data_IF_720443843792
#
_entry.id   IF_720443843792
#
_cell.length_a   1.000
_cell.length_b   1.000
_cell.length_c   1.000
_cell.angle_alpha   90.00
_cell.angle_beta   90.00
_cell.angle_gamma   90.00
#
_symmetry.space_group_name_H-M   'P 1'
#
loop_
_entity.id
_entity.type
_entity.pdbx_description
1 polymer ?
#
# COMPACT_ATOMS: atom_id res chain seq x y z
N UNK A 1 54.52 -6.64 28.03
CA UNK A 1 54.05 -7.31 29.23
C UNK A 1 52.33 -7.25 29.35
N UNK A 2 51.19 -7.84 28.83
CA UNK A 2 51.48 -9.71 28.88
C UNK A 2 49.70 -9.09 28.39
N UNK A 3 49.38 -9.88 27.42
CA UNK A 3 48.99 -11.36 26.37
C UNK A 3 48.10 -11.77 27.21
N UNK A 4 46.90 -11.97 26.66
CA UNK A 4 45.77 -13.08 26.75
C UNK A 4 44.69 -12.63 25.86
N UNK A 5 43.75 -13.65 25.18
CA UNK A 5 43.69 -14.85 24.85
C UNK A 5 42.41 -14.82 24.13
N UNK A 6 42.24 -16.30 22.74
CA UNK A 6 41.50 -16.12 22.16
C UNK A 6 40.36 -16.96 22.90
N UNK A 7 39.07 -16.85 22.34
CA UNK A 7 38.14 -18.29 22.76
C UNK A 7 37.68 -18.30 21.48
N UNK A 8 37.51 -18.36 20.41
CA UNK A 8 36.50 -19.27 19.31
C UNK A 8 35.58 -20.30 20.27
N UNK A 9 34.18 -19.98 19.47
CA UNK A 9 33.18 -21.00 19.93
C UNK A 9 32.55 -20.95 18.79
N UNK A 10 33.33 -22.10 17.85
CA UNK A 10 32.25 -22.74 17.07
C UNK A 10 30.69 -23.35 17.63
N UNK A 11 29.88 -22.96 17.16
CA UNK A 11 28.53 -22.88 17.33
C UNK A 11 27.81 -23.37 16.27
N UNK A 12 28.10 -24.65 15.84
CA UNK A 12 27.81 -25.31 14.30
C UNK A 12 26.20 -25.72 14.52
N UNK A 13 24.84 -24.95 14.42
CA UNK A 13 23.50 -25.17 14.54
C UNK A 13 23.01 -24.88 13.13
N UNK A 14 23.06 -26.67 12.84
CA UNK A 14 22.39 -26.92 11.32
C UNK A 14 20.78 -27.21 11.93
N UNK A 15 20.40 -26.23 11.07
CA UNK A 15 19.04 -25.90 10.77
C UNK A 15 18.46 -27.45 9.79
N UNK A 16 18.11 -28.24 10.12
CA UNK A 16 17.73 -29.14 9.38
C UNK A 16 15.99 -28.81 8.86
N UNK A 17 15.79 -27.73 8.22
CA UNK A 17 14.57 -27.86 7.15
C UNK A 17 14.44 -28.82 6.27
N UNK A 18 13.54 -29.70 6.47
CA UNK A 18 12.62 -30.67 6.33
C UNK A 18 11.77 -30.06 5.00
N UNK A 19 12.85 -29.94 3.59
CA UNK A 19 11.66 -30.00 2.62
C UNK A 19 10.29 -31.40 2.22
N UNK A 20 9.60 -30.38 2.20
CA UNK A 20 8.20 -31.24 1.32
C UNK A 20 8.44 -31.52 0.65
N UNK A 21 8.57 -31.99 -0.74
CA UNK A 21 7.95 -32.03 -2.08
C UNK A 21 6.53 -31.91 -2.16
N UNK A 22 5.78 -30.70 -2.08
CA UNK A 22 4.20 -30.80 -2.33
C UNK A 22 4.23 -30.68 -3.83
N UNK A 23 4.15 -31.38 -4.56
CA UNK A 23 3.73 -31.98 -5.86
C UNK A 23 2.42 -31.55 -5.52
N UNK A 24 2.66 -29.97 -6.52
CA UNK A 24 0.66 -30.14 -6.53
C UNK A 24 0.93 -30.18 -7.68
N UNK A 25 -0.03 -31.25 -8.15
CA UNK A 25 -0.78 -31.54 -9.08
C UNK A 25 -2.41 -31.19 -9.30
N UNK A 26 -1.81 -29.74 -9.78
CA UNK A 26 -3.44 -29.08 -9.81
C UNK A 26 -3.68 -29.47 -11.56
N UNK A 27 -4.52 -30.31 -12.04
CA UNK A 27 -4.48 -30.75 -13.34
C UNK A 27 -5.41 -30.06 -13.45
N UNK A 28 -5.60 -28.46 -13.04
CA UNK A 28 -7.38 -27.52 -13.13
C UNK A 28 -7.52 -27.72 -14.64
N UNK A 29 -8.65 -28.24 -15.12
CA UNK A 29 -9.18 -28.46 -16.54
C UNK A 29 -9.84 -27.42 -16.57
N UNK A 30 -9.22 -27.14 -18.00
CA UNK A 30 -9.76 -25.80 -18.52
C UNK A 30 -10.48 -25.91 -19.17
N UNK A 31 -11.75 -25.66 -18.43
CA UNK A 31 -13.33 -25.70 -18.71
C UNK A 31 -12.95 -24.10 -19.65
N UNK A 32 -13.41 -24.63 -20.65
CA UNK A 32 -13.12 -23.04 -21.35
C UNK A 32 -14.59 -22.64 -21.28
N UNK A 33 -14.52 -21.34 -20.38
CA UNK A 33 -15.86 -20.65 -20.41
C UNK A 33 -15.32 -19.81 -21.93
N UNK A 34 -17.03 -20.02 -22.41
CA UNK A 34 -17.07 -19.70 -23.83
C UNK A 34 -16.99 -17.99 -23.66
N UNK A 35 -16.26 -17.19 -24.82
CA UNK A 35 -16.22 -15.91 -24.69
C UNK A 35 -17.69 -15.61 -24.43
N UNK A 36 -18.33 -14.97 -23.45
CA UNK A 36 -19.57 -13.78 -23.34
C UNK A 36 -19.59 -12.66 -24.02
N UNK A 37 -20.12 -12.92 -25.14
CA UNK A 37 -20.58 -11.90 -26.10
C UNK A 37 -20.81 -11.24 -24.99
N UNK A 38 -20.86 -9.75 -25.06
CA UNK A 38 -21.73 -8.14 -25.10
C UNK A 38 -22.30 -7.82 -24.05
N UNK A 39 -21.42 -8.45 -22.66
CA UNK A 39 -21.91 -7.75 -21.33
C UNK A 39 -21.44 -6.21 -21.72
N UNK A 40 -22.72 -4.92 -21.70
CA UNK A 40 -22.58 -3.46 -21.60
C UNK A 40 -21.43 -3.48 -20.40
N UNK A 41 -20.18 -3.09 -20.31
CA UNK A 41 -19.44 -2.68 -19.46
C UNK A 41 -20.45 -1.45 -18.40
N UNK A 42 -20.91 -1.15 -17.30
CA UNK A 42 -21.70 -1.21 -16.66
C UNK A 42 -21.35 0.46 -16.79
N UNK A 43 -22.37 1.69 -16.85
CA UNK A 43 -21.86 3.32 -17.12
C UNK A 43 -21.69 3.43 -15.83
N UNK A 44 -20.17 3.51 -15.71
CA UNK A 44 -20.23 4.14 -14.24
C UNK A 44 -19.96 5.22 -14.33
N UNK A 45 -20.54 6.30 -13.75
CA UNK A 45 -21.09 7.24 -13.74
C UNK A 45 -19.79 7.72 -13.36
N UNK A 46 -19.12 8.66 -13.53
CA UNK A 46 -17.46 9.27 -12.98
C UNK A 46 -17.51 9.49 -11.50
N UNK A 47 -17.30 8.93 -11.15
CA UNK A 47 -17.05 8.95 -9.32
C UNK A 47 -15.95 10.65 -9.28
N UNK A 48 -16.59 11.58 -8.42
CA UNK A 48 -16.22 12.82 -8.44
C UNK A 48 -14.63 12.69 -7.54
N UNK A 49 -13.70 13.10 -8.85
CA UNK A 49 -12.77 13.23 -9.05
C UNK A 49 -11.90 14.52 -7.60
N UNK A 50 -11.43 13.77 -6.63
CA UNK A 50 -10.76 14.47 -5.79
C UNK A 50 -9.78 15.47 -6.53
N UNK A 51 -9.08 16.31 -6.31
CA UNK A 51 -8.08 17.16 -6.42
C UNK A 51 -6.88 16.88 -6.15
N UNK A 52 -6.00 17.38 -6.57
CA UNK A 52 -4.65 16.52 -6.37
C UNK A 52 -3.94 18.04 -5.67
N UNK A 53 -2.44 17.60 -4.91
CA UNK A 53 -1.88 18.77 -4.34
C UNK A 53 -0.60 18.30 -3.95
N UNK A 54 0.35 18.56 -3.78
CA UNK A 54 1.55 18.35 -2.88
C UNK A 54 1.67 18.13 -1.61
N UNK A 55 2.27 17.78 -1.03
CA UNK A 55 2.49 17.71 0.73
C UNK A 55 2.36 19.34 1.02
N UNK A 56 3.36 19.86 0.16
CA UNK A 56 3.74 21.28 0.48
C UNK A 56 2.34 22.26 0.57
N UNK A 57 1.46 22.07 -0.56
CA UNK A 57 0.31 22.48 -0.58
C UNK A 57 -0.43 22.19 0.23
N UNK A 58 -0.85 21.47 0.97
CA UNK A 58 -1.56 20.83 2.38
C UNK A 58 -1.50 21.26 3.55
N UNK A 59 0.26 21.40 3.57
CA UNK A 59 0.48 22.24 5.13
C UNK A 59 0.61 23.81 4.83
N UNK A 60 0.60 23.95 3.68
CA UNK A 60 -0.03 25.61 3.50
C UNK A 60 -1.79 25.77 3.35
N UNK A 61 -2.04 24.85 3.46
CA UNK A 61 -3.65 25.27 3.74
C UNK A 61 -4.20 24.59 5.08
N UNK A 62 -3.03 24.37 6.03
CA UNK A 62 -3.33 23.71 7.35
C UNK A 62 -3.71 22.70 7.68
N UNK A 63 -3.30 21.98 6.43
CA UNK A 63 -3.36 20.50 6.75
C UNK A 63 -2.52 19.62 7.09
N UNK A 64 -2.76 18.25 7.15
CA UNK A 64 -2.14 17.25 7.54
C UNK A 64 -1.73 16.02 6.53
N UNK A 65 -0.92 15.42 5.95
CA UNK A 65 -1.06 14.34 4.63
C UNK A 65 -1.11 13.19 5.37
N UNK A 66 -2.19 12.53 5.42
CA UNK A 66 -2.56 11.27 5.91
C UNK A 66 -2.23 10.04 4.88
N UNK A 67 -1.38 9.42 4.66
CA UNK A 67 -0.77 7.80 4.14
C UNK A 67 -1.60 7.01 4.40
N UNK A 68 -2.18 6.11 3.27
CA UNK A 68 -2.97 4.49 3.28
C UNK A 68 -1.31 3.53 4.22
N UNK A 69 -2.47 2.58 5.01
CA UNK A 69 -2.09 1.88 5.72
C UNK A 69 -1.35 0.23 4.94
N UNK A 70 -1.95 0.34 3.19
CA UNK A 70 -2.27 -0.65 2.68
C UNK A 70 -3.85 -1.06 2.49
N UNK A 71 -5.10 -1.08 3.29
CA UNK A 71 -5.70 -1.18 3.34
C UNK A 71 -7.05 -0.65 2.05
N UNK A 72 -6.41 0.49 1.54
CA UNK A 72 -7.02 1.25 0.21
C UNK A 72 -7.70 2.02 0.48
N UNK A 73 -7.92 2.54 1.84
CA UNK A 73 -9.08 2.97 2.47
C UNK A 73 -9.59 4.52 1.99
N UNK A 74 -8.03 5.53 1.79
CA UNK A 74 -7.93 6.79 1.06
C UNK A 74 -8.69 6.40 -0.06
N UNK A 75 -8.46 5.42 -0.95
CA UNK A 75 -9.09 5.83 -2.45
C UNK A 75 -10.24 5.47 -2.62
N UNK A 76 -11.68 5.35 -1.11
CA UNK A 76 -13.10 5.35 -1.28
C UNK A 76 -13.00 6.23 -1.35
N UNK A 77 -14.24 6.77 -2.27
CA UNK A 77 -15.04 8.13 -2.05
C UNK A 77 -15.78 8.37 -0.93
N UNK A 78 -15.77 7.31 -0.06
CA UNK A 78 -16.67 7.55 1.13
C UNK A 78 -15.56 7.72 2.13
N UNK A 79 -13.97 7.88 2.15
CA UNK A 79 -12.98 7.94 2.77
C UNK A 79 -13.46 9.13 3.72
N UNK A 80 -13.22 9.07 4.69
CA UNK A 80 -13.14 10.19 5.82
C UNK A 80 -11.99 10.60 6.81
N UNK A 81 -11.66 11.79 6.47
CA UNK A 81 -10.41 11.84 8.20
C UNK A 81 -10.68 12.01 9.50
N UNK A 82 -9.86 11.87 10.47
CA UNK A 82 -10.07 11.50 11.36
C UNK A 82 -11.47 12.02 12.42
N UNK A 83 -11.63 13.49 11.84
CA UNK A 83 -12.72 14.34 12.19
C UNK A 83 -13.94 14.02 11.31
N UNK A 84 -14.13 13.45 10.76
CA UNK A 84 -15.40 12.77 9.48
C UNK A 84 -15.67 13.90 8.18
N UNK A 85 -14.60 14.51 7.88
CA UNK A 85 -14.38 15.68 6.99
C UNK A 85 -13.83 14.71 6.21
N UNK A 86 -14.41 14.99 4.46
CA UNK A 86 -13.53 14.70 3.33
C UNK A 86 -12.24 15.45 3.61
N UNK A 87 -11.28 14.50 2.67
CA UNK A 87 -10.19 15.11 2.32
C UNK A 87 -10.06 16.47 1.58
N UNK A 88 -8.99 17.30 1.84
CA UNK A 88 -8.92 18.39 0.52
C UNK A 88 -8.44 17.95 -0.82
N UNK A 89 -7.58 16.91 -1.00
CA UNK A 89 -7.44 16.43 -2.09
C UNK A 89 -6.59 15.32 -1.76
N UNK A 90 -5.85 14.87 -3.09
CA UNK A 90 -5.44 13.25 -2.88
C UNK A 90 -3.98 14.15 -3.09
N UNK A 91 -2.94 13.92 -2.74
CA UNK A 91 -1.29 13.95 -2.65
C UNK A 91 -0.97 13.07 -3.76
N UNK A 92 0.07 13.87 -3.97
CA UNK A 92 1.26 13.74 -5.71
C UNK A 92 2.28 14.21 -5.00
N UNK A 93 3.55 13.23 -5.54
CA UNK A 93 4.87 14.21 -5.19
C UNK A 93 5.34 15.27 -6.29
N UNK A 94 6.21 16.06 -5.41
CA UNK A 94 6.60 16.92 -6.27
C UNK A 94 7.63 16.72 -6.74
N UNK A 95 7.98 16.85 -8.14
CA UNK A 95 9.53 16.12 -8.86
C UNK A 95 9.89 14.38 -7.95
N UNK A 96 11.11 14.63 -7.99
CA UNK A 96 11.71 13.69 -6.87
C UNK A 96 11.01 13.50 -5.65
N UNK A 97 10.43 13.70 -4.65
CA UNK A 97 10.61 13.77 -3.07
C UNK A 97 9.57 12.63 -3.39
N UNK A 98 9.53 11.95 -2.05
CA UNK A 98 8.67 10.90 -1.76
C UNK A 98 7.59 10.67 -1.59
N UNK A 99 6.78 10.30 -1.74
CA UNK A 99 5.02 9.91 -1.44
C UNK A 99 5.09 8.61 -1.09
N UNK A 100 4.24 8.28 -0.19
CA UNK A 100 3.90 6.46 0.42
C UNK A 100 3.57 5.87 -0.64
N UNK A 101 3.49 4.77 -0.73
CA UNK A 101 4.07 4.35 -2.16
C UNK A 101 2.66 3.53 -2.31
N UNK A 102 1.50 3.42 -1.21
CA UNK A 102 0.09 3.45 -1.13
C UNK A 102 -0.91 4.72 -1.51
N UNK A 103 -0.06 5.69 -1.58
CA UNK A 103 -0.82 6.73 -1.77
C UNK A 103 -1.09 7.82 -0.28
N UNK A 104 -1.28 9.35 -0.21
CA UNK A 104 -1.76 10.26 0.63
C UNK A 104 -2.95 11.34 0.24
N UNK A 105 -3.33 11.27 1.49
CA UNK A 105 -4.43 12.63 1.47
C UNK A 105 -4.07 13.72 1.93
N UNK A 106 -4.30 14.95 2.03
CA UNK A 106 -4.54 16.17 2.57
C UNK A 106 -6.14 16.05 3.36
N UNK A 107 -6.07 15.77 4.89
CA UNK A 107 -6.71 16.08 6.25
C UNK A 107 -6.73 17.65 6.52
N UNK A 108 -7.67 17.97 7.02
CA UNK A 108 -7.57 19.50 7.52
C UNK A 108 -7.57 19.29 9.26
N UNK A 109 -6.59 19.00 9.82
CA UNK A 109 -5.58 19.57 11.14
C UNK A 109 -6.91 19.84 12.06
N UNK A 110 -7.49 19.14 12.83
CA UNK A 110 -8.43 19.55 14.06
C UNK A 110 -7.53 20.54 14.57
N UNK A 111 -8.33 21.83 14.70
CA UNK A 111 -7.78 22.95 15.31
C UNK A 111 -8.52 22.82 16.99
#
# INVERSE_FOLDING_TARGET
MTMQRAIVRLGAGLLLITGCPHKSTDDGEATAVPPADGQPEPDVEPEPERSTMTSTECEAKGGQVVGDIGDGAIHRPDYRCEGGDPPLGTIVAEGHEPVATEGAVCCAKAQ
#
